data_IF_682345673937
#
_entry.id   IF_682345673937
#
_cell.length_a   1.000
_cell.length_b   1.000
_cell.length_c   1.000
_cell.angle_alpha   90.00
_cell.angle_beta   90.00
_cell.angle_gamma   90.00
#
_symmetry.space_group_name_H-M   'P 1'
#
loop_
_entity.id
_entity.type
_entity.pdbx_description
1 polymer ?
#
# COMPACT_ATOMS: atom_id res chain seq x y z
N UNK A 1 -5.81 50.80 -90.63
CA UNK A 1 -5.84 51.59 -89.42
C UNK A 1 -6.86 50.99 -88.78
N UNK A 2 -6.64 50.42 -87.23
CA UNK A 2 -7.38 49.44 -86.36
C UNK A 2 -7.04 49.85 -85.16
N UNK A 3 -8.02 50.43 -84.79
CA UNK A 3 -8.55 50.96 -83.41
C UNK A 3 -8.78 50.02 -81.90
N UNK A 4 -7.84 50.21 -81.20
CA UNK A 4 -7.58 49.43 -80.00
C UNK A 4 -8.61 49.50 -79.01
N UNK A 5 -9.45 49.29 -78.65
CA UNK A 5 -10.75 49.64 -78.10
C UNK A 5 -9.40 49.05 -76.28
N UNK A 6 -9.40 49.71 -75.42
CA UNK A 6 -8.90 49.91 -73.79
C UNK A 6 -9.80 49.44 -73.04
N UNK A 7 -10.22 47.83 -72.97
CA UNK A 7 -10.67 47.44 -71.63
C UNK A 7 -10.11 47.86 -70.48
N UNK A 8 -11.01 48.93 -69.91
CA UNK A 8 -11.28 48.97 -68.47
C UNK A 8 -11.49 47.66 -67.36
N UNK A 9 -10.79 47.24 -66.57
CA UNK A 9 -10.82 46.13 -65.60
C UNK A 9 -11.67 47.21 -64.49
N UNK A 10 -13.12 45.95 -64.09
CA UNK A 10 -13.32 46.66 -62.92
C UNK A 10 -12.66 45.76 -61.71
N UNK A 11 -12.88 47.08 -60.55
CA UNK A 11 -12.05 46.52 -58.87
C UNK A 11 -12.30 45.76 -58.42
N UNK A 12 -11.99 44.27 -58.21
CA UNK A 12 -12.36 43.34 -57.26
C UNK A 12 -12.94 43.44 -55.47
N UNK A 13 -14.21 43.23 -55.25
CA UNK A 13 -14.36 43.61 -54.08
C UNK A 13 -13.81 43.13 -52.98
N UNK A 14 -12.82 43.60 -52.03
CA UNK A 14 -12.32 42.81 -50.86
C UNK A 14 -13.35 42.52 -50.30
N UNK A 15 -14.08 40.93 -50.36
CA UNK A 15 -14.08 40.34 -48.98
C UNK A 15 -13.19 40.52 -47.84
N UNK A 16 -13.98 41.44 -46.97
CA UNK A 16 -13.67 41.24 -45.80
C UNK A 16 -14.39 39.86 -44.97
N UNK A 17 -13.36 39.30 -44.51
CA UNK A 17 -13.36 37.73 -43.83
C UNK A 17 -13.67 38.83 -42.53
N UNK A 18 -14.57 38.40 -41.67
CA UNK A 18 -15.06 38.86 -40.10
C UNK A 18 -13.59 37.49 -39.68
N UNK A 19 -13.23 38.36 -38.69
CA UNK A 19 -12.19 37.33 -37.55
C UNK A 19 -12.86 36.83 -36.85
N UNK A 20 -12.33 35.38 -37.22
CA UNK A 20 -12.73 33.77 -36.76
C UNK A 20 -12.31 34.13 -35.15
N UNK A 21 -13.07 34.24 -34.68
CA UNK A 21 -12.94 34.49 -33.21
C UNK A 21 -12.66 33.19 -32.73
N UNK A 22 -11.50 32.43 -32.01
CA UNK A 22 -11.17 31.40 -31.43
C UNK A 22 -12.11 30.83 -30.17
N UNK A 23 -12.91 29.70 -30.07
CA UNK A 23 -13.66 29.56 -29.03
C UNK A 23 -12.60 29.64 -27.81
N UNK A 24 -12.89 30.55 -26.67
CA UNK A 24 -12.01 30.66 -25.47
C UNK A 24 -12.14 29.68 -24.40
N UNK A 25 -11.38 28.64 -24.76
CA UNK A 25 -11.63 27.92 -23.35
C UNK A 25 -11.48 28.25 -22.34
N UNK A 26 -12.67 28.18 -21.50
CA UNK A 26 -12.40 28.81 -20.14
C UNK A 26 -12.11 27.67 -19.49
N UNK A 27 -10.74 27.61 -18.61
CA UNK A 27 -10.11 26.46 -18.15
C UNK A 27 -11.26 26.13 -16.97
N UNK A 28 -11.36 24.66 -17.31
CA UNK A 28 -11.88 24.23 -15.98
C UNK A 28 -11.74 24.40 -14.80
N UNK A 29 -12.64 24.21 -13.76
CA UNK A 29 -12.21 24.33 -12.25
C UNK A 29 -11.17 23.17 -11.98
N UNK A 30 -10.11 23.05 -11.26
CA UNK A 30 -9.83 22.37 -10.54
C UNK A 30 -10.62 21.76 -9.51
N UNK A 31 -10.45 21.00 -9.36
CA UNK A 31 -11.54 20.22 -8.38
C UNK A 31 -10.10 19.46 -7.68
N UNK A 32 -9.43 20.18 -6.60
CA UNK A 32 -9.45 19.50 -5.73
C UNK A 32 -9.65 19.34 -4.30
N UNK A 33 -9.53 17.75 -4.21
CA UNK A 33 -10.12 17.52 -3.15
C UNK A 33 -8.94 17.66 -1.50
N UNK A 34 -8.34 18.14 -1.15
CA UNK A 34 -7.30 19.39 -0.48
C UNK A 34 -8.55 19.99 0.06
N UNK A 35 -8.70 19.15 1.67
CA UNK A 35 -9.93 20.12 2.22
C UNK A 35 -11.44 19.52 2.21
N UNK A 36 -11.74 18.39 1.64
CA UNK A 36 -13.08 17.73 1.72
C UNK A 36 -12.34 17.08 2.92
N UNK A 37 -13.34 16.49 3.82
CA UNK A 37 -12.85 15.43 4.94
C UNK A 37 -13.87 13.76 4.06
N UNK A 38 -12.34 12.77 3.80
CA UNK A 38 -12.68 11.85 3.25
C UNK A 38 -13.35 11.07 4.05
N UNK A 39 -13.99 10.86 5.51
CA UNK A 39 -14.22 10.12 6.77
C UNK A 39 -13.58 10.46 7.71
N UNK A 40 -13.73 9.65 8.53
CA UNK A 40 -13.52 9.57 10.32
C UNK A 40 -12.90 8.32 10.80
N UNK A 41 -11.75 8.49 11.06
CA UNK A 41 -10.80 7.29 11.33
C UNK A 41 -10.18 7.21 12.97
N UNK A 42 -10.68 6.10 13.07
CA UNK A 42 -10.10 5.97 15.30
C UNK A 42 -8.69 5.86 15.13
N UNK A 43 -8.07 5.40 14.14
CA UNK A 43 -6.69 4.25 13.89
C UNK A 43 -5.75 5.30 14.05
N UNK A 44 -5.38 6.60 13.67
CA UNK A 44 -4.50 7.26 13.07
C UNK A 44 -4.97 9.13 13.32
N UNK A 45 -4.27 10.10 13.99
CA UNK A 45 -3.90 11.21 13.27
C UNK A 45 -2.69 11.52 13.05
N UNK A 46 -2.79 12.63 12.16
CA UNK A 46 -1.17 13.31 11.63
C UNK A 46 -1.55 14.48 11.32
N UNK A 47 -0.48 15.24 11.62
CA UNK A 47 0.04 16.50 11.93
C UNK A 47 -1.63 18.06 12.15
N UNK A 48 -1.74 17.43 13.28
CA UNK A 48 -3.23 18.18 14.11
C UNK A 48 -2.41 18.97 14.82
N UNK A 49 -1.27 18.88 15.24
CA UNK A 49 -0.69 20.01 15.77
C UNK A 49 1.23 20.56 15.28
N UNK A 50 1.32 20.06 13.97
CA UNK A 50 2.37 19.91 13.34
C UNK A 50 2.75 19.10 12.65
N UNK A 51 3.95 18.06 13.01
CA UNK A 51 4.59 17.06 12.19
C UNK A 51 3.93 15.81 13.22
N UNK A 52 3.07 15.84 14.46
CA UNK A 52 3.00 14.99 15.05
C UNK A 52 1.81 13.66 14.34
N UNK A 53 2.28 12.53 15.01
CA UNK A 53 1.69 11.23 14.47
C UNK A 53 0.86 10.89 15.82
N UNK A 54 0.32 10.30 15.89
CA UNK A 54 -0.67 9.66 17.20
C UNK A 54 -1.44 8.03 16.77
N UNK A 55 -0.89 7.37 17.31
CA UNK A 55 -1.98 5.67 16.78
C UNK A 55 -3.01 5.37 18.26
N UNK A 56 -4.00 5.76 17.98
CA UNK A 56 -4.94 5.50 18.45
C UNK A 56 -5.01 6.40 19.78
N UNK A 57 -5.10 7.75 19.78
CA UNK A 57 -4.42 8.65 20.85
C UNK A 57 -2.93 8.57 21.35
N UNK A 58 -2.25 7.72 21.32
CA UNK A 58 -0.56 7.45 21.72
C UNK A 58 -0.12 8.15 20.94
N UNK A 59 1.18 9.17 21.19
CA UNK A 59 2.44 9.89 20.71
C UNK A 59 3.30 8.91 19.95
N UNK A 60 3.47 8.81 18.51
CA UNK A 60 4.37 7.92 17.92
C UNK A 60 5.81 7.86 19.35
N UNK A 61 6.22 9.46 19.48
CA UNK A 61 7.42 9.36 20.12
C UNK A 61 7.45 8.13 21.81
N UNK A 62 6.19 8.22 22.16
CA UNK A 62 6.34 7.62 23.60
C UNK A 62 6.72 5.45 22.81
N UNK A 63 6.66 5.35 22.17
CA UNK A 63 7.16 4.10 21.34
C UNK A 63 8.08 3.60 20.47
N UNK A 64 7.98 4.34 19.83
CA UNK A 64 9.14 4.13 18.80
C UNK A 64 10.19 4.12 18.72
N UNK A 65 10.69 4.18 19.63
CA UNK A 65 12.47 3.11 19.83
C UNK A 65 12.15 1.79 21.21
N UNK A 66 10.86 1.94 21.64
CA UNK A 66 10.94 0.95 23.01
C UNK A 66 10.01 0.30 22.07
N UNK A 67 9.07 0.27 21.69
CA UNK A 67 7.90 -0.54 21.55
C UNK A 67 8.41 -1.90 20.40
N UNK A 68 7.45 -3.08 20.29
CA UNK A 68 8.11 -4.12 19.54
C UNK A 68 6.77 -3.76 18.74
N UNK A 69 7.09 -3.77 17.15
CA UNK A 69 6.36 -3.49 16.38
C UNK A 69 4.79 -4.24 16.47
N UNK A 70 4.70 -5.66 17.05
CA UNK A 70 4.00 -6.34 17.14
C UNK A 70 2.86 -5.97 18.49
N UNK A 71 3.56 -4.82 19.09
CA UNK A 71 2.43 -4.41 20.18
C UNK A 71 1.42 -2.85 19.42
N UNK A 72 2.20 -2.57 18.47
CA UNK A 72 1.50 -1.08 17.81
C UNK A 72 0.95 -1.97 16.67
N UNK A 73 0.65 -3.15 15.90
CA UNK A 73 0.12 -3.93 15.01
C UNK A 73 -1.13 -4.24 16.44
N UNK A 74 -1.16 -4.75 17.32
CA UNK A 74 -2.37 -5.54 17.95
C UNK A 74 -3.04 -4.53 18.17
N UNK A 75 -2.26 -3.15 18.86
CA UNK A 75 -3.01 -1.57 18.75
C UNK A 75 -4.07 -1.36 17.74
N UNK A 76 -3.37 -1.50 16.58
CA UNK A 76 -3.82 -0.39 15.65
C UNK A 76 -5.05 -1.84 15.13
N UNK A 77 -4.80 -3.26 15.28
CA UNK A 77 -6.05 -4.01 14.41
C UNK A 77 -6.78 -4.33 15.52
N UNK A 78 -6.32 -4.58 16.71
CA UNK A 78 -7.37 -5.13 18.07
C UNK A 78 -7.68 -4.02 18.95
N UNK A 79 -7.91 -2.69 18.94
CA UNK A 79 -7.69 -1.47 19.35
C UNK A 79 -7.36 -1.18 20.73
N UNK A 80 -6.31 -1.91 21.34
CA UNK A 80 -5.78 -2.02 22.99
C UNK A 80 -4.13 -2.27 22.36
N UNK A 81 -3.18 -1.62 23.28
CA UNK A 81 -1.80 -2.21 23.95
C UNK A 81 -2.16 -3.33 24.70
N UNK A 82 -1.42 -4.51 24.05
CA UNK A 82 -1.60 -5.87 24.65
C UNK A 82 -0.59 -5.94 25.86
N UNK A 83 -1.07 -6.71 27.36
CA UNK A 83 -0.39 -7.05 28.27
C UNK A 83 0.76 -7.93 27.83
N UNK A 84 1.56 -8.16 28.36
CA UNK A 84 2.58 -9.12 28.38
C UNK A 84 1.80 -10.59 27.60
N UNK A 85 1.28 -11.11 28.40
CA UNK A 85 0.79 -12.71 28.03
C UNK A 85 0.02 -12.33 26.89
N UNK A 86 -1.31 -11.27 26.63
CA UNK A 86 -1.38 -11.02 24.99
C UNK A 86 -0.36 -11.06 24.03
N UNK A 87 0.47 -10.27 24.10
CA UNK A 87 1.53 -10.07 23.54
C UNK A 87 2.28 -11.26 22.86
N UNK A 88 2.51 -12.00 24.17
CA UNK A 88 3.30 -13.44 24.19
C UNK A 88 2.49 -14.44 22.98
N UNK A 89 0.81 -14.14 23.06
CA UNK A 89 0.35 -14.97 22.31
C UNK A 89 0.08 -14.56 21.12
N UNK A 90 0.05 -13.43 20.87
CA UNK A 90 -0.13 -12.44 19.52
C UNK A 90 0.95 -12.80 18.61
N UNK A 91 2.23 -12.98 19.30
CA UNK A 91 3.60 -12.88 18.41
C UNK A 91 3.98 -14.63 18.11
N UNK A 92 3.48 -15.36 19.09
CA UNK A 92 2.78 -16.58 18.76
C UNK A 92 2.32 -17.25 17.58
N UNK A 93 0.80 -16.35 17.29
CA UNK A 93 -0.23 -16.68 16.78
C UNK A 93 -0.01 -15.92 15.28
N UNK A 94 0.54 -14.90 15.43
CA UNK A 94 1.76 -14.47 13.71
C UNK A 94 2.66 -15.03 13.43
N UNK A 95 3.49 -15.92 14.20
CA UNK A 95 4.25 -17.37 13.94
C UNK A 95 4.04 -18.34 12.92
N UNK A 96 2.96 -18.98 13.66
CA UNK A 96 2.17 -20.03 12.91
C UNK A 96 1.21 -19.53 12.02
N UNK A 97 1.52 -18.38 11.62
CA UNK A 97 0.62 -17.99 10.17
C UNK A 97 1.72 -17.44 9.20
N UNK A 98 3.14 -17.67 9.38
CA UNK A 98 4.27 -17.38 8.60
C UNK A 98 3.96 -17.89 7.27
N UNK A 99 3.58 -19.42 7.11
CA UNK A 99 3.59 -20.25 6.15
C UNK A 99 3.11 -20.31 4.95
N UNK A 100 3.77 -20.40 3.85
CA UNK A 100 3.19 -20.14 2.13
C UNK A 100 2.34 -21.28 1.81
N UNK A 101 0.99 -21.52 2.08
CA UNK A 101 0.68 -22.51 1.17
C UNK A 101 0.82 -22.97 -0.20
N UNK A 102 0.94 -24.50 -0.75
CA UNK A 102 1.51 -24.77 -2.05
C UNK A 102 1.33 -24.25 -3.11
N UNK A 103 0.12 -23.31 -3.45
CA UNK A 103 -0.83 -22.98 -4.56
C UNK A 103 0.16 -21.73 -4.49
N UNK A 104 0.24 -20.80 -3.19
CA UNK A 104 0.94 -20.04 -3.27
C UNK A 104 2.25 -20.01 -3.87
N UNK A 105 2.54 -20.82 -3.55
CA UNK A 105 4.29 -21.03 -4.02
C UNK A 105 4.35 -21.26 -5.56
N UNK A 106 3.63 -21.98 -6.04
CA UNK A 106 3.69 -22.35 -7.42
C UNK A 106 3.15 -21.10 -8.18
N UNK A 107 2.83 -19.77 -8.05
CA UNK A 107 1.63 -18.88 -8.17
C UNK A 107 3.14 -18.02 -8.52
N UNK A 108 4.32 -17.57 -6.71
CA UNK A 108 5.03 -16.86 -6.91
C UNK A 108 6.40 -17.09 -7.86
N UNK A 109 6.39 -18.36 -7.74
CA UNK A 109 7.61 -19.26 -8.64
C UNK A 109 7.30 -18.94 -10.36
N UNK A 110 5.96 -18.40 -10.94
CA UNK A 110 5.67 -17.95 -12.20
C UNK A 110 5.97 -16.65 -12.63
N UNK A 111 6.28 -15.91 -11.32
CA UNK A 111 6.80 -14.39 -11.89
C UNK A 111 7.66 -14.36 -12.13
N UNK A 112 8.25 -13.07 -13.08
CA UNK A 112 9.70 -12.50 -13.38
C UNK A 112 9.97 -12.17 -12.57
N UNK A 113 11.46 -12.78 -12.37
CA UNK A 113 12.55 -11.82 -11.56
C UNK A 113 12.22 -10.07 -12.03
N UNK A 114 11.89 -9.70 -12.83
CA UNK A 114 11.61 -8.02 -13.31
C UNK A 114 10.67 -7.15 -12.61
N UNK A 115 9.47 -8.07 -12.16
CA UNK A 115 8.69 -7.95 -11.29
C UNK A 115 8.94 -6.95 -10.55
N UNK A 116 7.96 -5.68 -10.36
CA UNK A 116 7.98 -5.06 -9.12
C UNK A 116 7.90 -5.22 -7.87
N UNK A 117 7.79 -5.67 -6.80
CA UNK A 117 8.08 -6.06 -5.38
C UNK A 117 6.80 -5.79 -4.90
N UNK A 118 6.26 -4.35 -4.88
CA UNK A 118 4.56 -4.79 -5.00
C UNK A 118 3.64 -5.30 -6.05
N UNK A 119 4.24 -5.72 -7.43
CA UNK A 119 3.16 -6.44 -7.98
C UNK A 119 3.18 -7.89 -7.53
N UNK A 120 4.31 -8.42 -6.91
CA UNK A 120 4.06 -9.96 -6.25
C UNK A 120 3.86 -9.76 -5.21
N UNK A 121 3.56 -8.47 -4.23
CA UNK A 121 2.87 -8.33 -2.82
C UNK A 121 1.18 -8.66 -3.32
N UNK A 122 0.96 -7.78 -4.24
CA UNK A 122 -0.59 -7.87 -4.85
C UNK A 122 -0.99 -9.07 -5.50
N UNK A 123 -0.04 -9.84 -5.99
CA UNK A 123 -0.29 -10.96 -6.73
C UNK A 123 -0.68 -12.33 -5.60
N UNK A 124 0.54 -11.96 -4.62
CA UNK A 124 0.35 -12.80 -3.60
C UNK A 124 -0.92 -13.06 -2.50
N UNK A 125 -1.22 -11.50 -2.40
CA UNK A 125 -2.44 -11.04 -1.44
C UNK A 125 -4.01 -11.71 -2.36
N UNK A 126 -4.26 -11.84 -3.58
CA UNK A 126 -5.08 -11.77 -4.76
C UNK A 126 -4.95 -13.26 -4.40
N UNK A 127 -3.87 -14.30 -4.62
CA UNK A 127 -4.07 -15.60 -4.59
C UNK A 127 -4.09 -16.10 -3.10
N UNK A 128 -4.18 -15.65 -2.55
CA UNK A 128 -4.68 -15.81 -0.73
C UNK A 128 -6.01 -15.60 -1.11
N UNK A 129 -6.78 -14.53 -1.11
CA UNK A 129 -8.23 -14.67 -0.95
C UNK A 129 -8.69 -15.62 -1.91
N UNK A 130 -8.20 -16.23 -3.64
CA UNK A 130 -8.77 -17.42 -3.84
C UNK A 130 -8.87 -18.01 -3.14
N UNK A 131 -7.15 -18.72 -2.16
CA UNK A 131 -7.06 -19.83 -1.81
C UNK A 131 -8.13 -20.38 -0.39
N UNK A 132 -8.51 -18.79 0.10
CA UNK A 132 -8.81 -18.80 1.57
C UNK A 132 -9.74 -17.97 1.24
N UNK A 133 -10.82 -18.22 1.09
CA UNK A 133 -11.85 -17.33 0.73
C UNK A 133 -12.47 -16.40 1.93
N UNK A 134 -12.97 -15.57 2.16
CA UNK A 134 -12.97 -14.90 2.86
C UNK A 134 -14.93 -15.63 3.15
N UNK A 135 -15.50 -15.30 4.71
CA UNK A 135 -16.64 -15.48 4.90
C UNK A 135 -18.03 -14.42 4.65
N UNK A 136 -18.85 -14.84 4.02
CA UNK A 136 -19.85 -13.96 3.73
C UNK A 136 -20.42 -12.76 4.96
N UNK A 137 -20.17 -13.29 6.29
CA UNK A 137 -20.71 -12.41 7.16
C UNK A 137 -19.79 -10.97 7.63
N UNK A 138 -18.61 -11.06 7.08
CA UNK A 138 -17.96 -10.00 7.38
C UNK A 138 -17.42 -9.36 8.18
N UNK A 139 -17.87 -10.10 9.81
CA UNK A 139 -17.54 -10.01 10.57
C UNK A 139 -16.13 -9.48 11.40
N UNK A 140 -16.10 -8.31 12.20
CA UNK A 140 -14.97 -7.59 12.57
C UNK A 140 -13.78 -9.39 13.07
N UNK A 141 -13.75 -9.86 13.90
CA UNK A 141 -13.00 -10.90 14.51
C UNK A 141 -12.90 -11.96 12.86
N UNK A 142 -12.99 -12.23 12.02
CA UNK A 142 -12.50 -12.63 11.04
C UNK A 142 -11.51 -11.72 10.06
N UNK A 143 -12.28 -10.10 9.91
CA UNK A 143 -11.61 -9.49 9.36
C UNK A 143 -10.60 -9.20 9.77
N UNK A 144 -10.12 -9.28 10.68
CA UNK A 144 -8.76 -8.88 12.21
C UNK A 144 -7.97 -10.91 11.79
N UNK A 145 -8.51 -11.64 11.65
CA UNK A 145 -8.07 -12.72 11.17
C UNK A 145 -6.82 -12.69 10.01
N UNK A 146 -7.67 -11.84 9.06
CA UNK A 146 -7.21 -11.82 7.82
C UNK A 146 -6.44 -10.68 7.62
N UNK A 147 -6.44 -9.92 8.35
CA UNK A 147 -5.17 -9.08 8.82
C UNK A 147 -3.99 -9.34 9.28
N UNK A 148 -4.02 -10.19 10.14
CA UNK A 148 -3.11 -11.05 11.34
C UNK A 148 -2.58 -11.98 10.06
N UNK A 149 -2.84 -12.91 9.38
CA UNK A 149 -2.38 -13.11 8.39
C UNK A 149 -1.49 -12.78 7.02
N UNK A 150 -2.54 -11.91 6.90
CA UNK A 150 -1.27 -11.09 5.30
C UNK A 150 -0.38 -10.31 6.34
N UNK A 151 -0.81 -9.74 7.51
CA UNK A 151 0.96 -9.15 7.98
C UNK A 151 2.05 -10.44 8.33
N UNK A 152 1.43 -11.22 8.39
CA UNK A 152 2.97 -12.68 9.01
C UNK A 152 3.32 -13.12 7.73
N UNK A 153 2.47 -13.28 6.58
CA UNK A 153 3.20 -14.06 5.38
C UNK A 153 3.00 -13.03 4.87
N UNK A 154 3.28 -11.66 4.42
CA UNK A 154 3.49 -11.42 3.00
C UNK A 154 4.66 -11.13 2.55
N UNK A 155 5.69 -10.89 3.77
CA UNK A 155 7.23 -10.61 3.75
C UNK A 155 7.98 -12.19 3.64
N UNK A 156 7.18 -13.16 4.18
CA UNK A 156 7.51 -14.60 3.50
C UNK A 156 7.54 -15.00 2.28
N UNK A 157 6.33 -14.56 1.55
CA UNK A 157 5.69 -14.50 0.19
C UNK A 157 6.93 -13.40 -0.67
N UNK A 158 7.09 -12.14 -0.14
CA UNK A 158 7.96 -11.31 -1.29
C UNK A 158 9.51 -12.12 -1.15
N UNK A 159 9.87 -12.56 0.39
CA UNK A 159 11.05 -13.18 0.05
C UNK A 159 11.51 -14.62 -0.16
N UNK A 160 10.25 -15.27 -0.73
CA UNK A 160 10.07 -16.77 -1.02
C UNK A 160 10.36 -16.64 -2.15
N UNK A 161 9.46 -15.91 -3.18
CA UNK A 161 9.90 -15.18 -4.53
C UNK A 161 11.03 -14.66 -5.01
N UNK A 162 11.25 -13.67 -4.14
CA UNK A 162 13.07 -13.16 -4.37
C UNK A 162 14.27 -14.12 -4.44
N UNK A 163 14.27 -14.94 -3.61
CA UNK A 163 15.23 -16.00 -3.65
C UNK A 163 15.28 -16.76 -5.02
N UNK A 164 13.99 -17.48 -5.09
CA UNK A 164 13.58 -18.23 -6.08
C UNK A 164 13.78 -17.55 -7.39
N UNK A 165 13.51 -16.42 -7.86
CA UNK A 165 13.37 -15.94 -9.05
C UNK A 165 14.89 -15.26 -9.00
N UNK A 166 15.34 -14.79 -8.17
CA UNK A 166 17.00 -13.91 -8.34
C UNK A 166 17.94 -14.69 -8.45
N UNK A 167 17.73 -15.88 -7.62
CA UNK A 167 18.93 -16.50 -7.02
C UNK A 167 18.68 -18.33 -7.13
N UNK A 168 17.39 -18.91 -7.80
CA UNK A 168 17.33 -20.23 -8.08
C UNK A 168 16.87 -21.10 -6.79
N UNK A 169 16.61 -20.37 -5.66
CA UNK A 169 16.76 -21.21 -4.65
C UNK A 169 15.02 -20.89 -3.85
N UNK A 170 14.75 -22.14 -3.85
CA UNK A 170 13.46 -22.38 -2.56
C UNK A 170 13.97 -22.22 -1.35
N UNK A 171 13.62 -21.49 -0.48
CA UNK A 171 13.84 -21.19 1.19
C UNK A 171 12.74 -21.94 1.97
N UNK A 172 12.82 -22.28 3.01
CA UNK A 172 12.27 -22.36 4.17
C UNK A 172 11.26 -21.39 4.83
N UNK A 173 10.28 -20.87 4.92
CA UNK A 173 9.77 -19.68 5.01
C UNK A 173 9.38 -19.82 7.16
N UNK A 174 9.59 -20.90 7.65
CA UNK A 174 9.30 -21.17 8.54
C UNK A 174 11.05 -20.60 9.63
N UNK A 175 10.63 -19.88 10.43
CA UNK A 175 11.86 -19.83 11.50
C UNK A 175 11.16 -19.65 12.69
N UNK A 176 12.29 -19.19 13.70
CA UNK A 176 11.75 -19.55 15.26
C UNK A 176 11.75 -17.81 15.75
N UNK A 177 12.26 -17.18 14.79
CA UNK A 177 12.47 -15.69 15.25
C UNK A 177 10.91 -14.98 16.19
N UNK A 178 11.15 -14.52 17.00
CA UNK A 178 10.08 -13.85 17.51
C UNK A 178 9.41 -12.98 17.03
N UNK A 179 9.32 -12.29 16.30
CA UNK A 179 9.09 -11.10 15.35
C UNK A 179 9.09 -10.94 14.46
N UNK A 180 8.50 -10.13 13.27
CA UNK A 180 8.00 -10.18 11.78
C UNK A 180 9.20 -9.03 11.41
N UNK A 181 9.62 -8.40 11.63
CA UNK A 181 10.87 -7.78 11.62
C UNK A 181 12.37 -8.64 11.50
N UNK A 182 12.64 -9.24 12.57
CA UNK A 182 13.32 -10.57 12.77
C UNK A 182 13.38 -11.66 11.92
N UNK A 183 12.07 -12.19 11.49
CA UNK A 183 11.79 -13.21 10.87
C UNK A 183 12.26 -12.31 9.45
N UNK A 184 11.98 -11.46 8.68
CA UNK A 184 11.97 -10.69 7.38
C UNK A 184 13.51 -10.61 7.11
N UNK A 185 14.38 -10.28 7.94
CA UNK A 185 15.79 -10.14 8.26
C UNK A 185 16.99 -11.44 8.30
N UNK A 186 15.70 -12.46 8.72
CA UNK A 186 16.43 -13.80 8.49
C UNK A 186 16.45 -14.50 7.47
N UNK A 187 15.13 -14.09 6.73
CA UNK A 187 14.84 -15.05 5.56
C UNK A 187 15.67 -14.39 4.25
N UNK A 188 15.29 -12.80 4.36
CA UNK A 188 16.39 -12.04 3.76
C UNK A 188 17.99 -12.32 3.56
N UNK A 189 18.40 -12.60 4.33
CA UNK A 189 20.22 -12.79 4.74
C UNK A 189 20.54 -14.06 4.88
N UNK A 190 19.40 -15.06 4.83
CA UNK A 190 19.80 -16.34 5.51
C UNK A 190 20.15 -16.92 6.19
N UNK A 191 20.43 -15.92 7.35
CA UNK A 191 20.99 -16.11 8.81
C UNK A 191 20.37 -15.44 9.92
N UNK A 192 20.27 -15.36 10.99
CA UNK A 192 19.66 -15.10 12.19
C UNK A 192 20.12 -13.37 12.40
N UNK A 193 19.20 -12.35 12.46
CA UNK A 193 20.12 -10.58 12.23
C UNK A 193 20.31 -10.62 14.02
N UNK A 194 21.31 -9.54 13.81
CA UNK A 194 21.84 -9.10 14.79
C UNK A 194 20.44 -8.16 16.35
N UNK A 195 20.35 -7.87 17.06
CA UNK A 195 19.28 -6.84 17.44
C UNK A 195 19.54 -5.73 16.88
N UNK A 196 20.64 -4.60 16.67
CA UNK A 196 20.46 -3.64 16.11
C UNK A 196 19.48 -3.73 15.15
N UNK A 197 19.90 -4.38 14.27
CA UNK A 197 19.16 -4.33 12.92
C UNK A 197 17.59 -5.02 13.15
N UNK A 198 17.25 -5.77 14.37
CA UNK A 198 16.05 -6.10 14.81
C UNK A 198 14.96 -4.69 15.32
N UNK A 199 16.13 -3.98 16.47
CA UNK A 199 15.24 -2.98 16.20
C UNK A 199 14.95 -1.89 15.25
N UNK A 200 15.74 -1.78 14.39
CA UNK A 200 15.81 -0.99 13.55
C UNK A 200 14.49 -1.15 12.65
N UNK A 201 14.24 -2.58 12.20
CA UNK A 201 13.10 -2.98 11.72
C UNK A 201 11.83 -2.77 12.27
N UNK A 202 12.02 -2.86 13.65
CA UNK A 202 10.77 -2.39 14.70
C UNK A 202 10.45 -0.99 14.36
N UNK A 203 11.43 -0.51 14.41
CA UNK A 203 11.46 1.22 14.53
C UNK A 203 10.80 1.51 12.91
N UNK A 204 11.58 0.99 11.98
CA UNK A 204 10.91 1.67 10.77
C UNK A 204 9.11 0.56 10.84
N UNK A 205 9.22 0.02 11.15
CA UNK A 205 7.63 -0.77 10.91
C UNK A 205 6.73 -0.19 11.33
N UNK A 206 6.88 0.41 13.02
CA UNK A 206 6.29 1.51 13.73
C UNK A 206 5.79 2.64 12.49
N UNK A 207 7.00 3.17 12.51
CA UNK A 207 6.68 4.89 11.64
C UNK A 207 6.13 4.64 10.47
N UNK A 208 6.06 3.22 9.88
CA UNK A 208 4.85 3.31 8.48
C UNK A 208 3.80 2.90 8.54
N UNK A 209 3.21 1.96 9.75
CA UNK A 209 1.90 1.34 9.92
C UNK A 209 1.24 1.98 9.41
N UNK A 210 0.76 3.22 9.75
CA UNK A 210 -0.41 3.90 9.70
C UNK A 210 -0.16 5.64 9.26
N UNK A 211 -1.24 6.26 8.34
CA UNK A 211 -0.75 7.66 8.32
C UNK A 211 -2.35 8.04 7.91
N UNK A 212 -3.41 7.92 8.24
CA UNK A 212 -4.94 8.36 7.96
C UNK A 212 -4.88 7.23 6.57
N UNK A 213 -6.18 8.22 5.78
CA UNK A 213 -6.36 7.80 4.33
C UNK A 213 -5.31 7.95 3.82
N UNK A 214 -4.41 7.39 3.14
CA UNK A 214 -3.48 7.27 1.92
C UNK A 214 -4.63 6.70 0.85
N UNK A 215 -4.44 7.24 -0.04
CA UNK A 215 -4.82 7.00 -1.77
C UNK A 215 -5.81 5.82 -2.13
N UNK A 216 -4.95 4.84 -1.84
CA UNK A 216 -5.48 3.46 -2.07
C UNK A 216 -6.17 3.07 -1.12
N UNK A 217 -5.91 3.24 0.17
CA UNK A 217 -6.82 3.03 1.26
C UNK A 217 -8.75 3.77 1.51
N UNK A 218 -8.83 5.03 0.42
CA UNK A 218 -9.50 5.45 0.45
C UNK A 218 -10.04 5.15 -0.95
N UNK A 219 -9.34 4.99 -2.03
CA UNK A 219 -10.17 4.33 -3.21
C UNK A 219 -10.68 2.42 -2.66
N UNK A 220 -10.34 1.86 -2.21
CA UNK A 220 -10.69 0.26 -1.60
C UNK A 220 -12.24 0.66 -0.95
N UNK A 221 -11.65 1.75 0.40
CA UNK A 221 -13.03 1.93 1.13
C UNK A 221 -14.20 2.43 0.16
N UNK A 222 -13.70 3.05 -1.16
CA UNK A 222 -14.69 4.19 -1.86
C UNK A 222 -15.92 2.37 -2.42
N UNK A 223 -15.08 2.19 -2.91
CA UNK A 223 -15.16 0.88 -4.24
C UNK A 223 -16.25 0.27 -3.16
N UNK A 224 -15.38 -0.49 -1.71
CA UNK A 224 -16.17 -1.49 -1.10
C UNK A 224 -17.86 -0.84 -0.54
N UNK A 225 -17.72 0.23 -0.17
CA UNK A 225 -18.81 0.90 0.16
C UNK A 225 -20.17 1.18 -0.87
N UNK A 226 -19.95 0.52 -1.93
CA UNK A 226 -21.04 0.88 -3.58
C UNK A 226 -20.91 -0.79 -3.55
#
# INVERSE_FOLDING_TARGET
MVSKKKVVAKPAAKTTEAPVVAPVFKPKKSVALSGVTAGNTALCTVGRSGNDLHYRGYDILDFADTSEFEEIAHLLIHGKLPNKAELTAYKAKLRSLRGLPAQLQTVLESLPAASHPMDVMRTAASTLGCILPEKDDHNIPDARDIADRLMANLGSALLYWYHYSHNGRVIDVQTDDDSIGAHFLHLLHGKKPNEDWVRAMHTSLILYAEHEFNASTFTCRVIAGT
#
